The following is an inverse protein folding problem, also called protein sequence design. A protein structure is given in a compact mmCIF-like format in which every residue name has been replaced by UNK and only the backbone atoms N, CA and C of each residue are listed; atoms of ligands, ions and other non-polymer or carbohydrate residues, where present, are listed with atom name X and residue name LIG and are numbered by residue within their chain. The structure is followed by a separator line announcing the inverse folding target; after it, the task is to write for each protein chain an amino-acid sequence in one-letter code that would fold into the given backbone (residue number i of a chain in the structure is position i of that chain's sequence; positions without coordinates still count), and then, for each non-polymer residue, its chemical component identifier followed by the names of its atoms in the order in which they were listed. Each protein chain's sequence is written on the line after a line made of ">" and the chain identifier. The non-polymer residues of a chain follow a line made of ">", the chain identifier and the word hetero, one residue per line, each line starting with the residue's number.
data_IF_249673697708
#
_entry.id   IF_249673697708
#
_cell.length_a   1.000
_cell.length_b   1.000
_cell.length_c   1.000
_cell.angle_alpha   90.00
_cell.angle_beta   90.00
_cell.angle_gamma   90.00
#
_symmetry.space_group_name_H-M   'P 1'
#
loop_
_entity.id
_entity.type
_entity.pdbx_description
1 polymer ?
#
# COMPACT_ATOMS: atom_id res chain seq x y z
N UNK A 1 -24.00 -29.78 -10.49
CA UNK A 1 -23.40 -29.15 -10.16
C UNK A 1 -23.47 -28.68 -9.66
N UNK A 2 -23.33 -28.45 -9.87
CA UNK A 2 -22.98 -27.62 -9.27
C UNK A 2 -22.80 -26.74 -8.56
N UNK A 3 -22.54 -26.93 -8.83
CA UNK A 3 -22.93 -26.26 -8.40
C UNK A 3 -22.25 -25.41 -7.22
N UNK A 4 -22.46 -25.85 -7.09
CA UNK A 4 -22.04 -24.82 -6.31
C UNK A 4 -21.80 -24.39 -6.14
N UNK A 5 -20.81 -23.77 -6.77
CA UNK A 5 -20.40 -23.49 -6.23
C UNK A 5 -20.24 -22.54 -6.53
N UNK A 6 -20.69 -22.29 -6.40
CA UNK A 6 -20.23 -21.49 -5.98
C UNK A 6 -20.53 -20.72 -5.23
N UNK A 7 -20.73 -20.90 -4.42
CA UNK A 7 -20.89 -20.08 -3.98
C UNK A 7 -19.81 -20.05 -3.37
N UNK A 8 -19.75 -20.01 -3.70
CA UNK A 8 -18.43 -20.18 -3.02
C UNK A 8 -17.65 -19.15 -3.36
N UNK A 9 -17.45 -18.99 -4.42
CA UNK A 9 -16.92 -17.89 -4.69
C UNK A 9 -17.11 -16.56 -4.48
N UNK A 10 -18.17 -16.37 -3.93
CA UNK A 10 -18.70 -15.29 -4.02
C UNK A 10 -17.66 -15.02 -2.43
N UNK A 11 -17.86 -16.11 -1.77
CA UNK A 11 -16.81 -15.19 -0.33
C UNK A 11 -15.94 -14.69 -0.76
N UNK A 12 -15.00 -15.17 -2.09
CA UNK A 12 -13.97 -14.63 -2.35
C UNK A 12 -14.13 -13.44 -2.73
N UNK A 13 -15.33 -13.13 -3.67
CA UNK A 13 -15.51 -11.79 -3.43
C UNK A 13 -16.00 -10.75 -2.17
N UNK A 14 -15.89 -11.09 -1.36
CA UNK A 14 -16.18 -10.38 0.19
C UNK A 14 -15.15 -10.46 0.76
N UNK A 15 -13.66 -10.91 0.07
CA UNK A 15 -12.33 -10.48 0.88
C UNK A 15 -12.28 -9.34 0.52
N UNK A 16 -11.90 -8.36 1.43
CA UNK A 16 -11.21 -7.42 1.02
C UNK A 16 -9.95 -6.99 1.43
N UNK A 17 -8.89 -6.76 0.85
CA UNK A 17 -7.86 -5.88 1.58
C UNK A 17 -7.41 -4.18 1.02
N UNK A 18 -6.68 -3.67 1.52
CA UNK A 18 -6.28 -2.66 0.83
C UNK A 18 -5.11 -2.81 0.15
N UNK A 19 -4.75 -1.98 -0.76
CA UNK A 19 -3.95 -2.17 -1.83
C UNK A 19 -2.98 -1.02 -1.60
N UNK A 20 -1.23 -1.06 -2.00
CA UNK A 20 -1.00 0.35 -1.75
C UNK A 20 -0.13 -0.01 -3.05
N UNK A 21 0.13 1.07 -3.97
CA UNK A 21 1.06 0.74 -5.14
C UNK A 21 1.61 1.83 -5.00
N UNK A 22 3.45 1.74 -4.75
CA UNK A 22 4.34 2.63 -4.75
C UNK A 22 5.23 2.95 -5.70
N UNK A 23 5.39 3.49 -6.56
CA UNK A 23 6.16 3.91 -8.44
C UNK A 23 7.25 4.58 -7.70
N UNK A 24 8.57 4.16 -8.04
CA UNK A 24 9.37 4.91 -8.95
C UNK A 24 9.55 5.27 -10.00
N UNK A 25 10.74 6.67 -9.65
CA UNK A 25 10.32 7.46 -11.16
C UNK A 25 11.40 6.50 -12.24
N UNK A 26 11.94 5.89 -12.00
CA UNK A 26 12.75 4.68 -12.71
C UNK A 26 12.06 3.73 -13.34
N UNK A 27 10.37 3.30 -13.16
CA UNK A 27 9.61 2.39 -13.11
C UNK A 27 9.60 1.41 -12.64
N UNK A 28 10.08 1.59 -11.35
CA UNK A 28 10.45 0.24 -10.58
C UNK A 28 8.87 0.35 -9.68
N UNK A 29 8.11 -0.39 -8.90
CA UNK A 29 6.93 -0.81 -8.67
C UNK A 29 6.98 -1.24 -7.05
N UNK A 30 6.20 -1.45 -6.44
CA UNK A 30 6.07 -2.28 -4.86
C UNK A 30 4.81 -2.06 -4.78
N UNK A 31 4.49 -3.27 -5.25
CA UNK A 31 2.76 -3.32 -4.83
C UNK A 31 2.45 -4.14 -3.32
N UNK A 32 1.58 -3.69 -2.12
CA UNK A 32 1.65 -4.69 -1.41
C UNK A 32 0.16 -4.09 -1.11
N UNK A 33 -0.23 -5.57 -0.19
CA UNK A 33 -2.16 -5.41 0.06
C UNK A 33 -2.20 -6.28 1.50
N UNK A 34 -3.19 -5.82 2.21
CA UNK A 34 -3.07 -6.74 3.37
C UNK A 34 -4.50 -6.68 3.69
N UNK A 35 -5.45 -6.84 5.18
CA UNK A 35 -6.42 -7.00 5.58
C UNK A 35 -6.30 -6.34 7.05
N UNK A 36 -5.33 -5.84 7.60
CA UNK A 36 -4.84 -5.30 9.04
C UNK A 36 -3.59 -4.11 8.76
N UNK A 37 -3.66 -3.54 10.00
CA UNK A 37 -2.11 -2.45 9.36
C UNK A 37 -1.06 -3.91 9.30
N UNK A 38 -0.36 -2.56 8.02
CA UNK A 38 0.97 -3.72 7.97
C UNK A 38 2.10 -3.59 8.85
N UNK A 39 1.68 -2.78 9.87
CA UNK A 39 3.48 -2.17 10.97
C UNK A 39 4.42 -1.78 9.87
N UNK A 40 5.48 -1.40 10.41
CA UNK A 40 6.11 -1.38 9.59
C UNK A 40 6.73 -2.48 8.77
N UNK A 41 7.27 -1.82 7.35
CA UNK A 41 7.67 -2.48 6.23
C UNK A 41 9.33 -1.84 5.76
N UNK A 42 10.17 -2.23 5.79
CA UNK A 42 10.94 -1.69 4.74
C UNK A 42 10.92 -2.64 3.39
N UNK A 43 11.58 -1.65 2.70
CA UNK A 43 11.55 -1.88 1.19
C UNK A 43 13.45 -2.07 0.75
N UNK A 44 13.47 -3.04 0.00
CA UNK A 44 14.96 -3.94 -0.02
C UNK A 44 15.80 -3.41 -1.27
N UNK A 45 15.47 -2.24 -2.01
CA UNK A 45 15.56 -1.88 -3.30
C UNK A 45 17.41 -1.28 -3.67
N UNK A 46 18.21 -1.70 -4.67
CA UNK A 46 19.13 -0.95 -4.67
C UNK A 46 19.20 -1.18 -6.07
N UNK A 47 19.34 0.39 -6.38
CA UNK A 47 19.34 1.42 -5.56
C UNK A 47 17.86 1.75 -5.28
N UNK A 48 18.22 2.58 -4.02
CA UNK A 48 16.89 2.85 -3.22
C UNK A 48 15.81 3.88 -4.21
N UNK A 49 14.54 3.09 -4.49
CA UNK A 49 13.60 3.73 -4.56
C UNK A 49 13.38 5.43 -4.48
N UNK A 50 13.45 5.97 -5.46
CA UNK A 50 12.70 7.54 -5.67
C UNK A 50 11.32 7.09 -6.20
N UNK A 51 10.55 7.80 -5.12
CA UNK A 51 9.05 7.49 -5.61
C UNK A 51 8.53 9.06 -5.46
N UNK A 52 7.75 8.60 -6.99
CA UNK A 52 6.99 9.76 -7.64
C UNK A 52 5.58 9.58 -7.54
N UNK A 53 4.98 9.00 -7.39
CA UNK A 53 3.81 8.56 -7.19
C UNK A 53 3.56 7.00 -5.74
N UNK A 54 2.28 7.59 -5.66
CA UNK A 54 1.56 6.93 -4.67
C UNK A 54 0.35 6.36 -4.99
N UNK A 55 -0.49 5.07 -4.83
CA UNK A 55 -1.85 4.61 -5.32
C UNK A 55 -2.61 4.24 -3.95
N UNK A 56 -3.11 4.66 -3.01
CA UNK A 56 -3.68 3.83 -2.07
C UNK A 56 -5.45 3.80 -2.43
N UNK A 57 -5.48 1.91 -1.87
CA UNK A 57 -7.15 1.92 -1.71
C UNK A 57 -7.39 1.06 -0.60
N UNK A 58 -8.01 1.91 0.23
CA UNK A 58 -8.59 0.64 1.57
C UNK A 58 -9.39 -0.37 1.14
N UNK A 59 -9.61 -1.16 1.94
CA UNK A 59 -10.15 -2.60 1.69
C UNK A 59 -11.56 -1.99 1.73
N UNK A 60 -12.14 -1.20 2.38
CA UNK A 60 -13.48 -0.81 2.49
C UNK A 60 -13.75 0.70 3.22
N UNK A 61 -15.14 0.93 3.25
CA UNK A 61 -15.29 2.16 4.13
C UNK A 61 -15.35 2.81 5.65
N UNK A 62 -15.31 0.62 5.57
CA UNK A 62 -15.93 0.79 7.12
C UNK A 62 -14.50 0.49 8.24
N UNK A 63 -15.04 1.11 9.41
CA UNK A 63 -14.36 1.38 10.30
C UNK A 63 -13.77 -0.09 11.06
N UNK A 64 -13.12 -0.62 11.84
CA UNK A 64 -11.91 -0.44 11.77
C UNK A 64 -10.46 -0.72 10.15
N UNK A 65 -10.84 -0.61 9.19
CA UNK A 65 -10.26 -0.98 7.99
C UNK A 65 -9.11 0.35 7.70
N UNK A 66 -7.41 0.04 7.66
CA UNK A 66 -6.79 0.81 7.52
C UNK A 66 -6.85 2.05 6.52
N UNK A 67 -6.67 3.06 6.69
CA UNK A 67 -7.32 4.33 6.07
C UNK A 67 -6.38 5.05 5.57
N UNK A 68 -5.02 5.03 6.11
CA UNK A 68 -3.92 6.04 6.18
C UNK A 68 -2.52 5.35 5.63
N UNK A 69 -2.23 5.52 4.67
CA UNK A 69 -0.62 5.11 4.38
C UNK A 69 0.47 5.97 4.77
N UNK A 70 1.83 5.79 5.24
CA UNK A 70 2.97 6.34 5.47
C UNK A 70 4.21 6.23 4.79
N UNK A 71 5.35 6.90 4.35
CA UNK A 71 6.44 6.81 3.46
C UNK A 71 7.47 7.27 4.10
N UNK A 72 8.73 6.31 4.59
CA UNK A 72 9.53 7.21 4.85
C UNK A 72 10.94 7.23 4.60
N UNK A 73 11.67 8.00 5.01
CA UNK A 73 13.04 7.92 4.09
C UNK A 73 13.93 7.16 4.65
N UNK A 74 13.88 6.66 5.69
CA UNK A 74 14.68 5.67 6.23
C UNK A 74 13.85 4.23 6.57
N UNK A 75 14.69 3.20 6.98
CA UNK A 75 14.09 1.89 7.29
C UNK A 75 13.94 1.67 8.38
N UNK A 76 13.15 0.83 9.11
CA UNK A 76 12.37 1.06 10.37
C UNK A 76 11.43 2.06 10.46
N UNK A 77 10.72 2.76 9.39
CA UNK A 77 9.70 3.90 9.62
C UNK A 77 10.35 5.16 10.30
N UNK A 78 11.53 5.44 9.64
CA UNK A 78 11.65 6.85 10.72
C UNK A 78 12.31 8.05 9.35
N UNK A 79 11.87 9.29 10.05
CA UNK A 79 11.93 10.09 8.91
C UNK A 79 10.73 10.25 8.18
N UNK A 80 9.56 10.68 8.18
CA UNK A 80 8.21 10.33 7.57
C UNK A 80 8.57 11.63 6.38
N UNK A 81 8.28 10.95 5.55
CA UNK A 81 8.27 11.82 4.19
C UNK A 81 7.04 12.25 3.31
N UNK A 82 6.12 11.13 3.77
CA UNK A 82 4.72 11.90 3.28
C UNK A 82 3.59 10.71 3.82
N UNK A 83 2.96 11.40 3.98
CA UNK A 83 1.59 10.24 4.51
C UNK A 83 0.14 11.16 3.99
N UNK A 84 -0.69 10.48 3.42
CA UNK A 84 -1.81 10.21 2.86
C UNK A 84 -2.98 9.14 2.93
N UNK A 85 -4.22 9.25 2.56
CA UNK A 85 -5.23 8.55 2.20
C UNK A 85 -5.49 7.62 1.14
N UNK A 86 -6.69 7.78 1.20
CA UNK A 86 -7.19 6.84 -0.36
C UNK A 86 -6.96 7.83 -1.57
N UNK A 87 -6.31 6.97 -2.60
CA UNK A 87 -6.49 7.92 -3.89
C UNK A 87 -5.20 7.96 -4.44
N UNK A 88 -4.41 8.39 -5.31
CA UNK A 88 -3.47 8.36 -6.43
C UNK A 88 -2.84 9.70 -5.91
N UNK A 89 -1.88 9.76 -5.77
CA UNK A 89 -1.13 10.51 -5.17
C UNK A 89 0.28 11.02 -5.77
N UNK A 90 0.35 12.17 -6.21
CA UNK A 90 2.25 12.47 -7.29
C UNK A 90 2.68 13.23 -5.80
N UNK A 91 4.40 12.64 -5.96
CA UNK A 91 5.03 12.87 -4.92
C UNK A 91 6.08 13.84 -6.02
N UNK A 92 5.69 15.68 -5.59
CA UNK A 92 7.13 15.92 -6.76
C UNK A 92 7.35 16.89 -5.83
N UNK A 93 9.05 17.18 -5.42
CA UNK A 93 9.58 15.96 -6.01
C UNK A 93 9.59 14.36 -5.66
N UNK A 94 10.36 13.94 -6.55
CA UNK A 94 10.35 12.51 -5.90
C UNK A 94 11.44 12.36 -4.53
N UNK A 95 10.62 11.60 -3.90
CA UNK A 95 11.77 11.31 -2.52
C UNK A 95 11.94 10.06 -3.15
N UNK A 96 13.29 9.27 -1.70
CA UNK A 96 13.69 8.47 -1.37
C UNK A 96 12.83 7.62 -0.58
N UNK A 97 12.46 6.90 -0.42
CA UNK A 97 11.51 5.70 0.46
C UNK A 97 12.58 4.56 0.84
N UNK A 98 12.55 3.94 2.12
CA UNK A 98 13.28 2.53 2.65
C UNK A 98 12.34 2.05 3.14
N UNK A 99 10.84 2.89 4.20
CA UNK A 99 9.81 1.66 4.47
C UNK A 99 8.72 2.77 4.69
N UNK A 100 7.55 2.07 5.14
CA UNK A 100 6.29 2.15 4.74
C UNK A 100 5.20 1.96 5.68
N UNK A 101 4.29 2.26 6.10
CA UNK A 101 3.44 1.52 6.95
C UNK A 101 2.03 2.09 6.69
N UNK A 102 1.19 1.18 6.56
CA UNK A 102 -0.44 1.13 6.79
C UNK A 102 -1.08 0.73 7.82
N UNK A 103 -2.22 2.05 7.98
CA UNK A 103 -3.20 1.77 9.67
C UNK A 103 -4.11 2.33 9.41
#
# INVERSE_FOLDING_TARGET
>A
MKPSTLLSLLVAGTTTAWKLDIHASDGRKVSTHGTRDSGCKNIEFTPVLNVNRANFKPATDLYPDPKTFELYVNKGCSGLSYRNGKGDWRLTPARKIRSYKVY
#
